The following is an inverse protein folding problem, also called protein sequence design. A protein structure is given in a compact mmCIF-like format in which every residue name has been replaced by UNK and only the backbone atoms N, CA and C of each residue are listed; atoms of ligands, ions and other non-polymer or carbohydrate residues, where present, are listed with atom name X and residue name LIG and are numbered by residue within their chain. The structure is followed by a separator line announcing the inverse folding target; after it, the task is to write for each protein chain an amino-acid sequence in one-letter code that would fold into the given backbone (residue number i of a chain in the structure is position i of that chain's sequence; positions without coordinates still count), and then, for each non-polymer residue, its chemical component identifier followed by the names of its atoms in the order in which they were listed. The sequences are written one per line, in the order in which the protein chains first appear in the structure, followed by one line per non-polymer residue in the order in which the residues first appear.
data_IF_234379427179
#
_entry.id   IF_234379427179
#
_cell.length_a   1.000
_cell.length_b   1.000
_cell.length_c   1.000
_cell.angle_alpha   90.00
_cell.angle_beta   90.00
_cell.angle_gamma   90.00
#
_symmetry.space_group_name_H-M   'P 1'
#
loop_
_entity.id
_entity.type
_entity.pdbx_description
1 polymer ?
#
# COMPACT_ATOMS: atom_id res chain seq x y z
N UNK A 1 22.24 48.60 47.88
CA UNK A 1 21.56 48.82 46.88
C UNK A 1 21.52 47.58 46.25
N UNK A 2 20.50 47.00 46.41
CA UNK A 2 19.14 45.88 45.47
C UNK A 2 19.42 46.62 44.27
N UNK A 3 19.51 45.71 42.87
CA UNK A 3 18.61 45.75 42.01
C UNK A 3 18.40 44.42 41.62
N UNK A 4 16.83 43.99 41.17
CA UNK A 4 16.35 43.04 41.37
C UNK A 4 16.13 43.22 39.62
N UNK A 5 16.84 42.12 38.90
CA UNK A 5 16.88 41.38 37.78
C UNK A 5 15.84 40.39 37.12
N UNK A 6 14.74 41.54 36.76
CA UNK A 6 13.40 40.76 36.25
C UNK A 6 13.54 39.77 35.09
N UNK A 7 14.29 38.21 34.74
CA UNK A 7 13.97 37.92 33.89
C UNK A 7 12.86 38.09 32.80
N UNK A 8 12.60 38.41 31.61
CA UNK A 8 11.33 37.79 31.03
C UNK A 8 11.63 36.56 30.87
N UNK A 9 10.34 35.24 31.01
CA UNK A 9 10.21 34.66 30.09
C UNK A 9 9.61 34.85 28.07
N UNK A 10 10.43 34.81 27.25
CA UNK A 10 9.57 34.66 26.48
C UNK A 10 9.06 33.19 26.10
N UNK A 11 7.86 33.39 25.98
CA UNK A 11 6.98 32.19 25.72
C UNK A 11 6.78 32.48 24.47
N UNK A 12 7.42 31.27 23.56
CA UNK A 12 7.39 30.89 21.99
C UNK A 12 6.03 30.37 22.18
N UNK A 13 4.98 31.10 21.54
CA UNK A 13 3.63 30.65 21.30
C UNK A 13 4.21 30.17 19.66
N UNK A 14 4.16 28.71 19.80
CA UNK A 14 3.35 27.85 18.40
C UNK A 14 2.99 28.53 17.83
N UNK A 15 2.61 28.98 16.33
CA UNK A 15 1.76 29.26 16.15
C UNK A 15 0.69 28.22 15.00
N UNK A 16 -0.36 28.24 16.14
CA UNK A 16 -1.51 27.75 16.03
C UNK A 16 -2.19 27.93 14.18
N UNK A 17 -1.86 27.04 13.13
CA UNK A 17 -2.94 26.78 12.28
C UNK A 17 -4.03 27.37 12.46
N UNK A 18 -4.54 28.53 12.11
CA UNK A 18 -6.03 28.13 12.02
C UNK A 18 -7.11 27.35 11.58
N UNK A 19 -8.20 26.51 12.15
CA UNK A 19 -8.33 25.63 11.87
C UNK A 19 -9.58 25.72 10.10
N UNK A 20 -9.36 27.02 9.86
CA UNK A 20 -9.90 27.32 8.53
C UNK A 20 -9.11 27.65 7.55
N UNK A 21 -7.68 27.54 7.84
CA UNK A 21 -6.55 27.34 6.55
C UNK A 21 -6.25 25.84 6.63
N UNK A 22 -6.30 24.94 8.03
CA UNK A 22 -6.25 23.53 7.42
C UNK A 22 -7.71 22.99 6.95
N UNK A 23 -8.79 23.29 7.16
CA UNK A 23 -9.53 22.88 6.22
C UNK A 23 -9.83 23.51 4.75
N UNK A 24 -9.16 24.58 4.12
CA UNK A 24 -8.93 25.07 2.76
C UNK A 24 -7.66 24.57 2.23
N UNK A 25 -6.21 24.37 3.23
CA UNK A 25 -5.57 23.27 2.44
C UNK A 25 -5.78 22.05 1.99
N UNK A 26 -6.36 21.09 2.94
CA UNK A 26 -6.94 19.83 2.85
C UNK A 26 -8.08 20.04 1.78
N UNK A 27 -9.42 21.06 1.52
CA UNK A 27 -10.28 21.02 0.44
C UNK A 27 -9.06 21.15 -1.13
N UNK A 28 -8.28 21.52 -1.14
CA UNK A 28 -7.54 22.02 -2.32
C UNK A 28 -6.41 20.89 -2.40
N UNK A 29 -6.17 20.19 -1.71
CA UNK A 29 -5.32 18.94 -1.97
C UNK A 29 -6.04 17.36 -2.56
N UNK A 30 -7.52 17.74 -1.99
CA UNK A 30 -8.59 16.97 -2.16
C UNK A 30 -8.91 17.17 -3.36
N UNK A 31 -9.06 18.83 -4.06
CA UNK A 31 -9.39 18.88 -5.52
C UNK A 31 -8.14 18.46 -6.50
N UNK A 32 -7.16 19.03 -6.35
CA UNK A 32 -6.48 18.40 -7.01
C UNK A 32 -5.94 17.06 -7.11
N UNK A 33 -6.26 16.32 -6.39
CA UNK A 33 -5.72 14.84 -6.23
C UNK A 33 -6.96 14.63 -7.12
N UNK A 34 -8.03 14.59 -6.74
CA UNK A 34 -9.01 14.21 -7.67
C UNK A 34 -9.51 14.65 -9.18
N UNK A 35 -8.57 15.42 -9.56
CA UNK A 35 -8.74 15.96 -10.90
C UNK A 35 -7.00 15.63 -11.56
N UNK A 36 -6.47 15.65 -10.96
CA UNK A 36 -5.21 14.34 -11.48
C UNK A 36 -5.50 13.27 -11.35
N UNK A 37 -6.37 12.40 -10.74
CA UNK A 37 -6.78 11.17 -10.86
C UNK A 37 -7.94 11.05 -12.18
N UNK A 38 -8.38 11.87 -12.02
CA UNK A 38 -9.60 11.88 -13.28
C UNK A 38 -8.77 12.07 -14.87
N UNK A 39 -7.90 13.26 -15.00
CA UNK A 39 -6.29 13.08 -16.06
C UNK A 39 -5.98 12.07 -16.08
N UNK A 40 -5.23 11.38 -15.57
CA UNK A 40 -4.65 9.86 -15.46
C UNK A 40 -5.28 9.11 -15.96
N UNK A 41 -6.79 9.13 -15.19
CA UNK A 41 -7.83 8.26 -16.20
C UNK A 41 -7.52 8.22 -17.83
N UNK A 42 -8.19 9.36 -18.03
CA UNK A 42 -8.27 9.71 -19.63
C UNK A 42 -6.95 8.99 -20.19
N UNK A 43 -6.08 9.55 -19.54
CA UNK A 43 -4.54 9.33 -20.15
C UNK A 43 -3.99 7.32 -20.19
N UNK A 44 -4.61 6.95 -19.78
CA UNK A 44 -4.54 5.11 -19.25
C UNK A 44 -5.73 4.44 -19.91
N UNK A 45 -7.01 5.05 -19.87
CA UNK A 45 -7.89 3.99 -20.84
C UNK A 45 -8.83 5.13 -21.97
N UNK A 46 -9.50 4.63 -22.31
CA UNK A 46 -10.65 4.95 -23.64
C UNK A 46 -11.72 5.85 -22.61
N UNK A 47 -12.15 6.43 -23.48
CA UNK A 47 -13.38 7.68 -23.01
C UNK A 47 -14.41 6.45 -22.27
N UNK A 48 -14.74 5.50 -22.62
CA UNK A 48 -16.34 4.59 -21.95
C UNK A 48 -15.69 4.60 -20.59
N UNK A 49 -14.53 3.27 -20.65
CA UNK A 49 -13.54 3.18 -19.55
C UNK A 49 -13.36 3.65 -18.44
N UNK A 50 -13.27 4.67 -19.05
CA UNK A 50 -12.20 6.14 -18.20
C UNK A 50 -13.69 6.78 -17.29
N UNK A 51 -14.94 6.61 -18.04
CA UNK A 51 -16.38 7.06 -17.78
C UNK A 51 -16.58 6.06 -16.66
N UNK A 52 -16.94 4.85 -17.07
CA UNK A 52 -17.17 4.01 -16.07
C UNK A 52 -16.79 4.03 -14.48
N UNK A 53 -15.29 3.75 -14.84
CA UNK A 53 -13.97 3.92 -13.42
C UNK A 53 -14.22 4.82 -12.71
N UNK A 54 -14.34 6.38 -13.28
CA UNK A 54 -14.52 7.33 -13.04
C UNK A 54 -15.64 7.37 -11.91
N UNK A 55 -16.49 7.12 -12.25
CA UNK A 55 -18.03 6.85 -11.91
C UNK A 55 -18.15 5.84 -10.44
N UNK A 56 -17.11 5.08 -10.03
CA UNK A 56 -17.12 4.18 -9.21
C UNK A 56 -15.78 4.55 -8.05
N UNK A 57 -15.19 5.25 -8.81
CA UNK A 57 -13.58 5.17 -7.93
C UNK A 57 -13.18 6.62 -7.34
N UNK A 58 -13.99 7.85 -7.94
CA UNK A 58 -13.71 9.17 -7.88
C UNK A 58 -13.56 9.22 -6.63
N UNK A 59 -14.37 9.08 -5.50
CA UNK A 59 -14.28 9.18 -4.44
C UNK A 59 -14.11 8.11 -3.16
N UNK A 60 -13.67 6.82 -3.97
CA UNK A 60 -13.65 5.66 -3.45
C UNK A 60 -12.17 5.86 -2.05
N UNK A 61 -11.14 6.91 -2.44
CA UNK A 61 -10.36 6.24 -1.77
C UNK A 61 -9.97 7.93 -0.80
N UNK A 62 -9.75 7.77 0.68
CA UNK A 62 -9.53 7.84 1.76
C UNK A 62 -9.06 9.50 1.41
N UNK A 63 -8.89 10.37 2.85
CA UNK A 63 -7.93 11.25 2.80
C UNK A 63 -6.12 11.05 2.85
N UNK A 64 -6.54 10.17 3.84
CA UNK A 64 -5.25 10.00 4.47
C UNK A 64 -4.81 8.58 2.85
N UNK A 65 -5.56 7.88 2.36
CA UNK A 65 -4.48 7.66 1.12
C UNK A 65 -4.11 8.28 -0.04
N UNK A 66 -5.02 9.68 -0.16
CA UNK A 66 -4.80 10.49 -1.17
C UNK A 66 -3.37 11.24 -0.56
N UNK A 67 -2.91 11.14 0.66
CA UNK A 67 -1.85 12.43 1.44
C UNK A 67 -0.55 11.45 1.00
N UNK A 68 -0.76 10.20 0.50
CA UNK A 68 0.88 9.25 0.62
C UNK A 68 1.10 8.94 -0.76
N UNK A 69 -0.13 8.64 -1.78
CA UNK A 69 -0.05 7.93 -2.93
C UNK A 69 -1.13 9.39 -3.85
N UNK A 70 0.31 9.31 -5.16
CA UNK A 70 -0.01 10.22 -6.29
C UNK A 70 -1.18 9.36 -7.41
N UNK A 71 -2.27 10.18 -7.98
CA UNK A 71 -3.13 9.88 -8.22
C UNK A 71 -3.19 8.73 -9.49
N UNK A 72 -1.83 8.72 -9.90
CA UNK A 72 -1.23 7.79 -11.09
C UNK A 72 -0.81 6.34 -10.60
N UNK A 73 -0.84 6.23 -9.50
CA UNK A 73 -1.13 4.87 -8.93
C UNK A 73 -1.51 4.63 -8.35
N UNK A 74 -3.10 5.33 -7.93
CA UNK A 74 -4.17 4.55 -7.61
C UNK A 74 -4.61 4.29 -8.64
N UNK A 75 -4.76 5.00 -10.18
CA UNK A 75 -5.50 4.52 -11.59
C UNK A 75 -4.45 3.17 -11.85
N UNK A 76 -2.91 2.96 -11.73
CA UNK A 76 -2.31 1.72 -11.95
C UNK A 76 -2.39 0.70 -11.22
N UNK A 77 -2.99 0.85 -9.71
CA UNK A 77 -3.69 -0.11 -8.88
C UNK A 77 -4.85 -0.92 -9.39
N UNK A 78 -5.62 -0.10 -10.38
CA UNK A 78 -6.89 -0.47 -10.59
C UNK A 78 -7.12 -2.13 -11.41
N UNK A 79 -5.79 -2.13 -12.04
CA UNK A 79 -5.99 -3.11 -12.79
C UNK A 79 -6.01 -4.50 -12.07
N UNK A 80 -5.86 -4.22 -11.10
CA UNK A 80 -5.76 -5.29 -9.91
C UNK A 80 -7.20 -5.48 -9.10
N UNK A 81 -7.13 -4.05 -8.71
CA UNK A 81 -8.48 -4.26 -7.79
C UNK A 81 -9.56 -4.37 -8.66
N UNK A 82 -9.89 -4.09 -10.40
CA UNK A 82 -10.79 -4.56 -10.91
C UNK A 82 -11.31 -6.16 -11.28
N UNK A 83 -10.20 -7.31 -10.88
CA UNK A 83 -10.14 -8.21 -10.97
C UNK A 83 -10.79 -9.34 -9.86
N UNK A 84 -10.65 -8.40 -8.33
CA UNK A 84 -11.38 -8.69 -7.58
C UNK A 84 -12.46 -8.95 -7.27
N UNK A 85 -12.98 -10.12 -6.76
CA UNK A 85 -14.53 -10.84 -6.23
C UNK A 85 -14.33 -11.71 -5.38
N UNK A 86 -15.70 -11.91 -4.83
CA UNK A 86 -15.99 -13.17 -4.07
C UNK A 86 -15.24 -14.50 -4.09
N UNK A 87 -15.15 -14.94 -5.56
CA UNK A 87 -14.39 -16.22 -6.11
C UNK A 87 -13.01 -15.68 -6.55
N UNK A 88 -11.97 -14.40 -6.19
CA UNK A 88 -11.02 -14.34 -6.47
C UNK A 88 -10.45 -12.88 -5.35
N UNK A 89 -10.63 -13.42 -3.94
CA UNK A 89 -10.31 -12.51 -3.58
C UNK A 89 -9.82 -11.55 -2.80
N UNK A 90 -8.04 -12.07 -3.48
CA UNK A 90 -6.91 -11.25 -3.48
C UNK A 90 -6.26 -10.79 -4.58
N UNK A 91 -5.53 -9.91 -4.41
CA UNK A 91 -4.13 -9.44 -5.36
C UNK A 91 -3.41 -8.70 -4.78
N UNK A 92 -1.81 -9.14 -5.11
CA UNK A 92 -0.46 -8.66 -4.58
C UNK A 92 0.28 -8.37 -5.89
N UNK A 93 0.73 -7.12 -5.30
CA UNK A 93 2.36 -7.00 -6.25
C UNK A 93 2.99 -6.36 -5.40
N UNK A 94 4.61 -7.26 -5.60
CA UNK A 94 5.64 -6.73 -4.51
C UNK A 94 6.38 -5.70 -5.51
N UNK A 95 7.14 -4.79 -4.86
CA UNK A 95 7.56 -3.14 -5.85
C UNK A 95 9.28 -2.88 -4.95
N UNK A 96 9.52 -2.23 -5.66
CA UNK A 96 10.73 -1.33 -5.10
C UNK A 96 10.17 -0.33 -4.18
N UNK A 97 10.32 -0.43 -2.57
CA UNK A 97 9.88 0.66 -2.19
C UNK A 97 11.04 2.07 -1.51
N UNK A 98 12.26 2.06 -2.58
CA UNK A 98 13.55 2.81 -2.41
C UNK A 98 14.52 2.99 -1.51
N UNK A 99 14.60 2.20 -0.74
CA UNK A 99 15.21 2.02 0.29
C UNK A 99 16.53 0.43 0.22
N UNK A 100 17.57 0.81 0.34
CA UNK A 100 18.69 0.09 -0.37
C UNK A 100 18.27 -1.62 0.25
N UNK A 101 17.19 -1.91 1.50
CA UNK A 101 16.95 -3.07 1.85
C UNK A 101 15.68 -3.41 1.95
N UNK A 102 14.70 -2.41 1.97
CA UNK A 102 13.25 -2.34 1.18
C UNK A 102 12.59 -2.68 0.53
N UNK A 103 11.64 -3.86 0.70
CA UNK A 103 10.69 -4.43 -0.10
C UNK A 103 9.45 -4.08 -0.23
N UNK A 104 8.48 -3.29 -0.96
CA UNK A 104 7.51 -2.88 -0.97
C UNK A 104 6.27 -4.25 -1.07
N UNK A 105 4.92 -4.65 -0.40
CA UNK A 105 4.12 -5.02 -0.62
C UNK A 105 3.16 -4.66 -1.00
N UNK A 106 2.26 -4.74 -1.92
CA UNK A 106 0.48 -4.00 -1.67
C UNK A 106 -0.22 -5.23 -1.87
N UNK A 107 -1.14 -5.57 -0.65
CA UNK A 107 -2.34 -6.34 -1.01
C UNK A 107 -3.26 -6.25 -1.26
N UNK A 108 -4.36 -6.22 -1.97
CA UNK A 108 -5.40 -5.63 -2.10
C UNK A 108 -6.44 -7.05 -1.87
N UNK A 109 -7.44 -6.55 -1.10
CA UNK A 109 -8.87 -7.89 -0.21
C UNK A 109 -10.04 -7.57 -0.54
N UNK A 110 -10.56 -8.14 -1.32
CA UNK A 110 -12.15 -8.20 -1.50
C UNK A 110 -12.63 -8.19 0.05
N UNK A 111 -13.69 -7.18 -0.04
CA UNK A 111 -14.76 -7.04 1.31
C UNK A 111 -13.87 -6.83 2.93
N UNK A 112 -12.76 -7.31 3.12
CA UNK A 112 -12.40 -6.75 4.42
C UNK A 112 -11.35 -7.44 4.32
N UNK A 113 -10.59 -6.29 5.68
CA UNK A 113 -8.81 -6.71 5.80
C UNK A 113 -8.41 -8.18 5.50
N UNK A 114 -7.36 -8.27 5.98
CA UNK A 114 -6.42 -9.00 5.96
C UNK A 114 -6.14 -9.57 7.44
N UNK A 115 -6.00 -10.04 8.27
CA UNK A 115 -5.80 -10.03 9.71
C UNK A 115 -4.11 -9.45 10.11
N UNK A 116 -3.13 -9.13 10.88
CA UNK A 116 -1.49 -9.56 10.70
C UNK A 116 -1.47 -10.52 10.56
N UNK A 117 -2.29 -11.93 11.94
CA UNK A 117 -2.13 -12.91 12.57
C UNK A 117 -1.87 -13.75 10.97
N UNK A 118 -2.69 -13.43 10.16
CA UNK A 118 -2.81 -14.41 8.89
C UNK A 118 -1.52 -13.82 8.13
N UNK A 119 -1.15 -13.05 7.60
CA UNK A 119 -0.53 -12.22 6.31
C UNK A 119 0.58 -12.21 7.32
N UNK A 120 1.37 -12.48 8.31
CA UNK A 120 2.74 -12.00 8.43
C UNK A 120 3.71 -13.61 9.13
N UNK A 121 3.00 -14.70 9.74
CA UNK A 121 3.53 -15.84 9.59
C UNK A 121 3.51 -16.36 7.75
N UNK A 122 2.95 -16.01 6.95
CA UNK A 122 3.21 -16.40 5.71
C UNK A 122 4.47 -15.60 4.96
N UNK A 123 4.42 -13.89 5.68
CA UNK A 123 5.66 -13.16 5.12
C UNK A 123 7.17 -13.75 5.15
N UNK A 124 6.69 -14.08 7.08
CA UNK A 124 8.15 -14.61 7.28
C UNK A 124 8.57 -16.09 7.17
N UNK A 125 7.61 -16.93 6.59
CA UNK A 125 8.11 -17.96 6.37
C UNK A 125 8.83 -18.12 4.56
N UNK A 126 8.26 -16.87 4.06
CA UNK A 126 8.71 -16.49 2.91
C UNK A 126 10.18 -15.91 3.00
N UNK A 127 10.58 -15.95 4.42
CA UNK A 127 12.05 -15.07 4.79
C UNK A 127 12.01 -13.57 4.61
N UNK A 128 10.51 -12.57 4.77
CA UNK A 128 10.76 -11.53 5.29
C UNK A 128 10.19 -11.40 6.45
N UNK A 129 10.67 -10.12 7.20
CA UNK A 129 10.37 -9.28 8.23
C UNK A 129 9.51 -8.64 7.94
N UNK A 130 8.21 -7.97 8.64
CA UNK A 130 7.43 -6.72 8.55
C UNK A 130 8.15 -5.73 9.43
N UNK A 131 8.56 -4.77 8.47
CA UNK A 131 8.97 -3.57 9.07
C UNK A 131 7.95 -2.32 9.30
N UNK A 132 7.12 -2.08 8.59
CA UNK A 132 5.65 -0.98 8.22
C UNK A 132 4.73 -1.49 7.39
N UNK A 133 3.42 -0.96 8.56
CA UNK A 133 2.41 -1.38 7.58
C UNK A 133 1.28 0.10 7.75
N UNK A 134 0.86 -0.11 6.43
CA UNK A 134 -0.47 1.11 6.50
C UNK A 134 -1.78 0.10 5.87
N UNK A 135 -3.06 1.03 6.09
CA UNK A 135 -4.11 -0.49 5.80
C UNK A 135 -4.91 1.09 5.75
N UNK A 136 -5.73 0.99 4.58
CA UNK A 136 -6.44 1.70 3.77
C UNK A 136 -7.78 1.36 3.30
N UNK A 137 -9.03 1.66 3.65
CA UNK A 137 -10.32 0.76 2.31
C UNK A 137 -10.43 1.85 1.41
N UNK A 138 -10.66 1.42 -0.08
CA UNK A 138 -11.35 1.78 -0.87
C UNK A 138 -13.21 1.61 -0.94
N UNK A 139 -13.39 2.34 -0.93
CA UNK A 139 -14.87 2.37 -0.68
C UNK A 139 -15.86 2.14 -1.80
N UNK A 140 -15.17 1.68 -2.71
CA UNK A 140 -15.81 1.24 -4.45
C UNK A 140 -16.66 0.06 -4.49
N UNK A 141 -17.58 0.16 -4.99
CA UNK A 141 -18.62 -1.04 -5.21
C UNK A 141 -17.93 -1.45 -6.46
N UNK A 142 -17.62 -3.22 -6.01
CA UNK A 142 -16.94 -3.94 -6.71
C UNK A 142 -18.24 -4.76 -6.95
N UNK A 143 -18.66 -5.10 -8.31
CA UNK A 143 -19.69 -5.94 -9.01
C UNK A 143 -21.38 -6.13 -8.00
N UNK A 144 -21.14 -4.38 -7.35
CA UNK A 144 -22.34 -4.40 -6.84
C UNK A 144 -22.27 -4.96 -4.90
N UNK A 145 -21.07 -5.18 -5.08
CA UNK A 145 -21.01 -5.80 -3.20
C UNK A 145 -19.78 -4.78 -2.78
N UNK A 146 -19.32 -5.32 -1.90
CA UNK A 146 -18.04 -4.76 -1.00
C UNK A 146 -16.82 -3.84 -1.44
N UNK A 147 -16.58 -3.35 -0.60
CA UNK A 147 -15.39 -2.26 -0.91
C UNK A 147 -14.04 -2.83 -0.96
N UNK A 148 -12.48 -2.77 -1.12
CA UNK A 148 -11.54 -3.31 -0.94
C UNK A 148 -10.72 -2.72 -0.30
N UNK A 149 -10.50 -3.64 0.32
CA UNK A 149 -9.15 -3.17 1.59
C UNK A 149 -7.47 -3.31 1.08
N UNK A 150 -6.94 -2.55 1.16
CA UNK A 150 -5.50 -2.24 0.36
C UNK A 150 -4.22 -2.12 1.75
N UNK A 151 -3.66 -3.55 2.01
CA UNK A 151 -2.97 -3.10 3.03
C UNK A 151 -1.49 -3.38 2.10
N UNK A 152 -0.32 -1.80 2.02
CA UNK A 152 1.15 -1.73 1.99
C UNK A 152 1.86 -1.95 3.15
N UNK A 153 3.13 -2.79 2.39
CA UNK A 153 3.46 -3.54 3.68
C UNK A 153 4.92 -3.35 3.23
N UNK A 154 5.68 -2.81 3.91
CA UNK A 154 7.46 -2.38 3.67
C UNK A 154 8.24 -3.54 4.75
N UNK A 155 8.61 -4.49 3.64
CA UNK A 155 9.68 -6.07 4.04
C UNK A 155 11.10 -5.67 4.29
N UNK A 156 11.45 -6.23 4.76
CA UNK A 156 13.20 -6.66 4.90
C UNK A 156 13.37 -8.20 4.59
N UNK A 157 14.31 -8.56 4.15
CA UNK A 157 14.79 -9.59 4.17
C UNK A 157 15.40 -10.35 5.34
N UNK A 158 14.97 -11.54 5.76
CA UNK A 158 15.66 -11.74 7.17
C UNK A 158 16.87 -12.30 6.87
N UNK A 159 17.79 -11.72 8.01
CA UNK A 159 19.42 -11.87 8.05
C UNK A 159 19.59 -13.16 7.69
N UNK A 160 19.54 -14.20 7.00
CA UNK A 160 20.08 -15.92 7.10
C UNK A 160 21.52 -16.08 6.91
N UNK A 161 22.61 -14.48 7.26
CA UNK A 161 24.28 -14.68 7.44
C UNK A 161 24.77 -14.84 5.89
N UNK A 162 23.92 -14.68 5.11
CA UNK A 162 24.79 -15.10 3.97
C UNK A 162 24.25 -12.92 3.51
N UNK A 163 25.74 -12.10 3.15
CA UNK A 163 25.63 -11.12 3.10
C UNK A 163 25.81 -10.66 1.04
N UNK A 164 24.57 -11.33 1.02
CA UNK A 164 24.54 -11.20 -0.18
C UNK A 164 23.82 -9.61 -0.69
N UNK A 165 24.25 -8.52 -0.94
CA UNK A 165 23.23 -6.91 -1.16
C UNK A 165 21.98 -7.67 -1.78
N UNK A 166 20.98 -6.77 -0.92
CA UNK A 166 19.53 -7.21 -0.97
C UNK A 166 19.06 -6.39 -2.60
N UNK A 167 19.79 -6.65 -3.99
CA UNK A 167 19.10 -6.29 -5.40
C UNK A 167 17.96 -6.07 -5.35
N UNK A 168 17.48 -5.33 -6.02
CA UNK A 168 16.61 -5.09 -6.84
C UNK A 168 15.83 -6.48 -7.59
N UNK A 169 14.37 -7.19 -6.69
CA UNK A 169 13.69 -8.56 -7.18
C UNK A 169 13.81 -7.76 -8.77
N UNK A 170 13.74 -9.31 -9.45
CA UNK A 170 13.88 -9.21 -11.02
C UNK A 170 12.09 -9.53 -11.38
N UNK A 171 11.83 -9.05 -12.43
CA UNK A 171 9.88 -9.39 -12.56
C UNK A 171 9.76 -10.69 -12.19
N UNK A 172 11.10 -11.61 -12.64
CA UNK A 172 10.58 -13.24 -12.35
C UNK A 172 10.00 -13.64 -10.91
N UNK A 173 11.46 -12.70 -10.32
CA UNK A 173 11.18 -13.32 -8.45
C UNK A 173 10.33 -12.80 -8.06
N UNK A 174 9.99 -11.57 -8.93
CA UNK A 174 8.39 -10.83 -8.07
C UNK A 174 7.11 -11.71 -8.75
N UNK A 175 7.47 -12.16 -9.16
CA UNK A 175 5.94 -13.03 -9.60
C UNK A 175 5.80 -14.57 -9.16
N UNK A 176 7.25 -14.99 -8.84
CA UNK A 176 7.10 -16.22 -7.85
C UNK A 176 6.69 -15.72 -6.44
N UNK A 177 7.46 -14.99 -5.96
CA UNK A 177 6.68 -14.49 -4.78
C UNK A 177 5.50 -14.13 -4.70
N UNK A 178 4.56 -13.20 -5.41
CA UNK A 178 3.22 -12.85 -5.80
C UNK A 178 2.08 -14.52 -5.86
N UNK A 179 2.88 -15.34 -6.52
CA UNK A 179 2.26 -16.62 -6.56
C UNK A 179 2.65 -17.59 -5.40
N UNK A 180 3.37 -17.51 -5.20
CA UNK A 180 3.68 -18.65 -3.25
C UNK A 180 2.70 -17.50 -2.42
N UNK A 181 3.01 -16.41 -2.29
CA UNK A 181 1.67 -15.39 -1.52
C UNK A 181 0.51 -16.15 -1.56
N UNK A 182 -0.39 -16.15 -2.66
CA UNK A 182 -1.43 -16.41 -2.71
C UNK A 182 -1.87 -17.44 -3.02
N UNK A 183 -0.91 -18.49 -3.67
CA UNK A 183 -1.35 -20.22 -3.02
C UNK A 183 -1.18 -20.22 -1.46
N UNK A 184 -0.30 -19.50 -0.79
CA UNK A 184 -0.35 -20.35 0.83
C UNK A 184 -2.03 -19.67 1.09
N UNK A 185 -1.83 -18.20 0.86
CA UNK A 185 -3.65 -18.03 1.45
C UNK A 185 -4.64 -18.47 0.84
N UNK A 186 -4.63 -18.92 -0.31
CA UNK A 186 -5.58 -19.87 -0.29
C UNK A 186 -5.61 -21.55 -0.07
N UNK A 187 -4.54 -21.72 0.51
CA UNK A 187 -4.43 -23.10 1.51
C UNK A 187 -4.26 -23.89 0.01
N UNK A 188 -3.60 -23.49 -1.31
CA UNK A 188 -3.07 -24.07 -2.11
C UNK A 188 -1.73 -24.68 -2.17
N UNK A 189 -0.81 -24.18 -0.97
CA UNK A 189 0.59 -24.26 -0.64
C UNK A 189 0.48 -24.83 0.66
N UNK A 190 1.32 -25.18 2.05
CA UNK A 190 1.74 -25.28 3.22
C UNK A 190 2.77 -23.81 3.42
N UNK A 191 2.09 -23.54 4.54
CA UNK A 191 2.76 -22.37 5.03
C UNK A 191 3.72 -22.66 6.24
N UNK A 192 5.04 -22.90 5.47
CA UNK A 192 6.09 -23.49 6.43
C UNK A 192 7.45 -22.70 5.79
N UNK A 193 8.70 -23.13 6.65
CA UNK A 193 9.72 -22.04 6.09
C UNK A 193 10.34 -22.90 4.61
N UNK A 194 9.87 -23.71 3.59
CA UNK A 194 10.50 -24.13 2.48
C UNK A 194 9.87 -23.00 1.51
N UNK A 195 9.15 -22.01 2.32
CA UNK A 195 8.32 -20.77 1.46
C UNK A 195 9.30 -20.04 1.46
N UNK A 196 10.37 -20.08 1.75
CA UNK A 196 11.64 -19.20 1.87
C UNK A 196 12.71 -19.53 0.55
N UNK A 197 12.63 -20.80 0.10
CA UNK A 197 13.69 -21.19 -1.11
C UNK A 197 13.07 -20.52 -2.46
N UNK A 198 11.50 -19.82 -2.59
CA UNK A 198 11.13 -18.81 -3.51
C UNK A 198 12.41 -17.46 -3.57
N UNK A 199 12.56 -16.94 -2.31
CA UNK A 199 13.24 -15.83 -2.35
C UNK A 199 14.86 -15.98 -2.33
N UNK A 200 15.40 -17.31 -1.41
CA UNK A 200 16.69 -17.63 -1.81
C UNK A 200 17.12 -18.31 -2.77
N UNK A 201 16.58 -18.98 -3.82
CA UNK A 201 17.18 -19.99 -4.73
C UNK A 201 15.61 -19.60 -6.53
N UNK A 202 14.87 -18.77 -5.99
CA UNK A 202 14.47 -18.49 -7.17
C UNK A 202 13.21 -19.63 -7.59
N UNK A 203 12.99 -20.75 -6.72
CA UNK A 203 12.37 -21.59 -7.28
C UNK A 203 10.73 -21.54 -7.11
N UNK A 204 10.06 -22.42 -7.95
CA UNK A 204 8.85 -22.31 -7.85
C UNK A 204 7.88 -22.90 -6.64
N UNK A 205 6.77 -22.47 -6.30
CA UNK A 205 6.57 -22.77 -4.90
C UNK A 205 5.76 -24.35 -4.79
N UNK A 206 5.91 -24.94 -6.29
CA UNK A 206 5.13 -26.39 -6.40
C UNK A 206 6.08 -27.52 -5.69
#
# INVERSE_FOLDING_TARGET
GHRNGSGRRDGGETPSVSREVLESEVETIVRSWGDGFSEAMRQTHDSEKARDLLSRYRDAFSLSYRGVYAPETAVADLHIIEQLSASNPRGVAFYDAGGAEDIGLKIWNFDKPIALTERVPVLENMGFRVVDERTYEIAATIAGEAGVWFHDMTLQRKDDGKNEPAGALSDELRRKLEDCFLAVMRLDAENDGYNALVLGAGLEWR
#
